data_IF_378519470190
#
_entry.id   IF_378519470190
#
_cell.length_a   1.000
_cell.length_b   1.000
_cell.length_c   1.000
_cell.angle_alpha   90.00
_cell.angle_beta   90.00
_cell.angle_gamma   90.00
#
_symmetry.space_group_name_H-M   'P 1'
#
loop_
_entity.id
_entity.type
_entity.pdbx_description
1 polymer ?
#
# COMPACT_ATOMS: atom_id res chain seq x y z
N UNK A 1 7.73 -34.99 -33.59
CA UNK A 1 7.89 -33.84 -32.66
C UNK A 1 8.24 -32.64 -32.88
N UNK A 2 7.55 -31.52 -31.95
CA UNK A 2 7.33 -30.06 -32.26
C UNK A 2 8.80 -29.96 -33.16
N UNK A 3 8.59 -29.04 -34.16
CA UNK A 3 10.42 -27.99 -34.63
C UNK A 3 10.34 -27.09 -34.11
N UNK A 4 9.65 -26.84 -33.07
CA UNK A 4 9.96 -25.32 -32.06
C UNK A 4 9.90 -25.72 -30.74
N UNK A 5 10.00 -24.68 -29.56
CA UNK A 5 9.87 -24.83 -28.54
C UNK A 5 8.67 -24.17 -28.12
N UNK A 6 7.77 -24.25 -27.19
CA UNK A 6 6.63 -23.80 -26.92
C UNK A 6 6.42 -22.54 -26.65
N UNK A 7 7.09 -21.93 -25.57
CA UNK A 7 7.58 -20.16 -25.08
C UNK A 7 8.61 -19.21 -25.87
N UNK A 8 9.18 -19.65 -26.43
CA UNK A 8 10.11 -18.85 -26.96
C UNK A 8 10.20 -19.14 -29.05
N UNK A 9 9.22 -20.17 -29.13
CA UNK A 9 9.86 -20.56 -30.88
C UNK A 9 11.35 -20.92 -31.25
N UNK A 10 11.87 -21.44 -30.37
CA UNK A 10 13.36 -21.78 -30.73
C UNK A 10 13.08 -22.62 -31.67
N UNK A 11 13.91 -23.01 -32.58
CA UNK A 11 14.18 -23.87 -33.49
C UNK A 11 14.76 -25.06 -33.09
N UNK A 12 14.59 -26.30 -33.02
CA UNK A 12 14.95 -27.89 -32.74
C UNK A 12 15.78 -28.56 -33.95
N UNK A 13 16.72 -28.98 -33.36
CA UNK A 13 17.41 -29.65 -34.45
C UNK A 13 16.76 -31.15 -35.03
N UNK A 14 16.97 -30.95 -36.24
CA UNK A 14 16.11 -32.09 -37.03
C UNK A 14 17.07 -33.33 -37.39
N UNK A 15 16.65 -34.07 -37.98
CA UNK A 15 17.25 -35.47 -37.73
C UNK A 15 18.38 -35.33 -39.15
N UNK A 16 18.17 -34.52 -39.78
CA UNK A 16 19.44 -34.44 -41.42
C UNK A 16 20.37 -33.20 -40.43
N UNK A 17 20.27 -33.10 -39.37
CA UNK A 17 21.59 -32.03 -39.14
C UNK A 17 22.24 -32.82 -37.61
N UNK A 18 21.34 -33.87 -37.22
CA UNK A 18 22.46 -34.61 -36.23
C UNK A 18 21.72 -36.37 -36.03
N UNK A 19 22.56 -36.53 -35.59
CA UNK A 19 22.17 -38.73 -35.80
C UNK A 19 21.85 -39.13 -34.51
N UNK A 20 21.60 -38.15 -33.58
CA UNK A 20 20.76 -38.03 -32.11
C UNK A 20 20.21 -37.02 -31.67
N UNK A 21 19.05 -36.68 -32.40
CA UNK A 21 18.18 -35.43 -32.20
C UNK A 21 17.39 -35.50 -30.57
N UNK A 22 17.31 -36.50 -30.11
CA UNK A 22 16.69 -36.62 -28.62
C UNK A 22 17.36 -35.59 -27.62
N UNK A 23 18.27 -35.71 -27.65
CA UNK A 23 19.00 -35.30 -26.56
C UNK A 23 18.95 -33.53 -26.92
N UNK A 24 19.42 -33.14 -27.74
CA UNK A 24 19.91 -31.42 -27.74
C UNK A 24 18.08 -31.20 -27.92
N UNK A 25 17.15 -31.90 -28.57
CA UNK A 25 15.74 -31.26 -28.14
C UNK A 25 15.09 -31.19 -27.12
N UNK A 26 15.81 -32.49 -25.90
CA UNK A 26 15.32 -32.35 -24.81
C UNK A 26 15.95 -31.24 -24.05
N UNK A 27 17.09 -30.77 -24.45
CA UNK A 27 18.02 -29.46 -23.84
C UNK A 27 17.19 -28.14 -24.14
N UNK A 28 16.93 -28.65 -25.56
CA UNK A 28 16.17 -26.97 -26.21
C UNK A 28 14.85 -26.80 -25.19
N UNK A 29 14.24 -27.84 -24.95
CA UNK A 29 12.87 -27.61 -24.16
C UNK A 29 13.50 -27.31 -22.43
N UNK A 30 14.70 -27.56 -22.44
CA UNK A 30 14.73 -27.45 -20.64
C UNK A 30 15.51 -25.63 -20.61
N UNK A 31 15.82 -25.59 -21.56
CA UNK A 31 16.28 -24.04 -22.02
C UNK A 31 15.27 -23.13 -22.24
N UNK A 32 14.30 -23.25 -23.27
CA UNK A 32 12.83 -22.51 -23.53
C UNK A 32 12.36 -22.36 -22.19
N UNK A 33 12.21 -23.35 -20.84
CA UNK A 33 11.42 -23.05 -19.71
C UNK A 33 12.27 -22.45 -18.79
N UNK A 34 13.58 -22.83 -18.64
CA UNK A 34 14.37 -21.84 -18.02
C UNK A 34 14.27 -20.50 -18.34
N UNK A 35 14.58 -19.92 -19.75
CA UNK A 35 13.98 -18.84 -20.60
C UNK A 35 12.74 -18.11 -19.93
N UNK A 36 11.89 -18.98 -19.94
CA UNK A 36 10.10 -18.30 -19.49
C UNK A 36 10.17 -18.12 -17.92
N UNK A 37 10.77 -19.02 -17.42
CA UNK A 37 10.68 -19.09 -15.50
C UNK A 37 11.55 -17.64 -15.69
N UNK A 38 12.89 -17.31 -16.30
CA UNK A 38 13.64 -16.04 -16.27
C UNK A 38 12.93 -14.75 -16.58
N UNK A 39 12.00 -14.80 -17.48
CA UNK A 39 11.36 -13.61 -18.20
C UNK A 39 10.29 -13.64 -17.13
N UNK A 40 9.81 -14.66 -16.78
CA UNK A 40 8.41 -14.40 -15.38
C UNK A 40 9.01 -13.69 -14.03
N UNK A 41 10.46 -14.13 -13.94
CA UNK A 41 10.92 -13.53 -12.52
C UNK A 41 11.18 -12.01 -13.23
N UNK A 42 11.56 -11.67 -14.40
CA UNK A 42 12.10 -10.24 -14.32
C UNK A 42 11.06 -9.25 -14.44
N UNK A 43 9.61 -9.92 -15.17
CA UNK A 43 8.38 -8.90 -15.51
C UNK A 43 7.99 -9.18 -14.17
N UNK A 44 8.11 -9.73 -13.25
CA UNK A 44 7.56 -9.77 -12.15
C UNK A 44 7.97 -8.85 -11.36
N UNK A 45 9.24 -8.19 -11.27
CA UNK A 45 10.46 -7.01 -10.53
C UNK A 45 9.16 -5.66 -10.70
N UNK A 46 8.96 -5.28 -11.39
CA UNK A 46 8.57 -3.94 -12.19
C UNK A 46 6.99 -3.95 -12.19
N UNK A 47 6.13 -2.72 -12.43
CA UNK A 47 5.11 -2.81 -13.10
C UNK A 47 5.76 -2.14 -14.69
N UNK A 48 4.77 -2.69 -15.72
CA UNK A 48 4.70 -2.81 -16.81
C UNK A 48 4.27 -1.93 -17.59
N UNK A 49 2.76 -1.50 -16.92
CA UNK A 49 2.14 -0.40 -17.07
C UNK A 49 1.03 0.07 -16.22
N UNK A 50 0.21 0.97 -16.16
CA UNK A 50 -0.92 1.58 -15.31
C UNK A 50 -2.06 0.19 -14.97
N UNK A 51 -2.05 -0.33 -13.86
CA UNK A 51 -3.22 -1.23 -13.34
C UNK A 51 -3.72 -1.33 -12.47
N UNK A 52 -4.99 -1.67 -12.15
CA UNK A 52 -6.18 -1.48 -11.02
C UNK A 52 -6.83 -2.87 -10.61
N UNK A 53 -6.85 -3.22 -9.14
CA UNK A 53 -7.17 -4.60 -8.86
C UNK A 53 -8.28 -3.60 -7.89
N UNK A 54 -9.14 -4.60 -8.03
CA UNK A 54 -10.80 -4.68 -7.61
C UNK A 54 -10.99 -5.38 -6.77
N UNK A 55 -11.54 -5.49 -5.50
CA UNK A 55 -11.35 -5.96 -4.18
C UNK A 55 -13.18 -5.84 -3.75
N UNK A 56 -13.45 -6.78 -3.49
CA UNK A 56 -15.09 -7.03 -3.11
C UNK A 56 -14.68 -7.67 -1.66
N UNK A 57 -15.68 -7.66 -0.71
CA UNK A 57 -16.28 -9.50 0.29
C UNK A 57 -16.47 -10.25 -0.42
N UNK A 58 -17.92 -10.22 -1.04
CA UNK A 58 -17.85 -10.95 -1.79
C UNK A 58 -17.43 -12.30 -2.80
N UNK A 59 -15.90 -11.23 -3.45
CA UNK A 59 -15.60 -11.61 -4.18
C UNK A 59 -14.29 -13.30 -3.67
N UNK A 60 -13.46 -13.64 -4.79
CA UNK A 60 -12.53 -14.75 -4.70
C UNK A 60 -10.90 -14.30 -4.82
N UNK A 61 -10.37 -14.77 -4.32
CA UNK A 61 -8.58 -15.23 -4.21
C UNK A 61 -8.02 -15.35 -5.21
N UNK A 62 -8.54 -16.35 -6.07
CA UNK A 62 -8.69 -16.92 -6.86
C UNK A 62 -8.66 -16.36 -8.31
N UNK A 63 -9.60 -15.14 -8.66
CA UNK A 63 -9.76 -14.28 -9.28
C UNK A 63 -8.68 -13.57 -9.73
N UNK A 64 -9.05 -12.44 -10.90
CA UNK A 64 -7.46 -12.33 -11.56
C UNK A 64 -7.52 -10.34 -10.77
N UNK A 65 -8.68 -9.86 -10.08
CA UNK A 65 -9.12 -9.01 -9.50
C UNK A 65 -9.20 -7.59 -10.54
N UNK A 66 -9.07 -7.99 -12.11
CA UNK A 66 -8.80 -6.91 -13.12
C UNK A 66 -10.36 -5.97 -13.34
N UNK A 67 -11.35 -6.73 -13.15
CA UNK A 67 -12.64 -5.70 -13.42
C UNK A 67 -13.57 -6.28 -11.80
N UNK A 68 -15.18 -5.57 -12.16
CA UNK A 68 -15.55 -5.61 -10.40
C UNK A 68 -16.46 -6.94 -10.19
N UNK A 69 -16.16 -7.78 -11.70
CA UNK A 69 -16.95 -8.83 -11.48
C UNK A 69 -15.94 -10.36 -10.94
N UNK A 70 -14.65 -9.43 -11.60
CA UNK A 70 -13.51 -10.85 -11.13
C UNK A 70 -12.79 -9.88 -10.12
N UNK A 71 -13.34 -9.62 -8.96
CA UNK A 71 -12.43 -9.00 -7.49
C UNK A 71 -12.33 -9.94 -6.85
N UNK A 72 -11.07 -9.32 -6.26
CA UNK A 72 -10.18 -10.25 -5.05
C UNK A 72 -11.35 -9.94 -4.29
N UNK A 73 -11.11 -10.99 -3.20
CA UNK A 73 -11.51 -11.06 -1.65
C UNK A 73 -10.90 -10.02 -0.48
N UNK A 74 -9.81 -10.05 -0.71
CA UNK A 74 -8.85 -9.26 0.17
C UNK A 74 -8.06 -8.45 -0.60
N UNK A 75 -8.04 -7.30 0.47
CA UNK A 75 -7.22 -6.43 0.46
C UNK A 75 -5.35 -7.00 -0.01
N UNK A 76 -5.29 -7.21 1.09
CA UNK A 76 -3.92 -8.18 1.30
C UNK A 76 -3.76 -9.00 -0.08
N UNK A 77 -4.41 -9.55 -1.34
CA UNK A 77 -4.11 -10.75 -2.21
C UNK A 77 -4.01 -9.31 -3.41
N UNK A 78 -4.67 -8.11 -3.31
CA UNK A 78 -4.45 -7.07 -4.08
C UNK A 78 -3.13 -6.68 -3.86
N UNK A 79 -2.55 -6.30 -2.44
CA UNK A 79 -1.30 -5.75 -2.09
C UNK A 79 0.18 -6.95 -2.74
N UNK A 80 -0.45 -8.35 -2.58
CA UNK A 80 0.59 -9.23 -3.26
C UNK A 80 1.23 -9.29 -4.55
N UNK A 81 0.04 -8.19 -5.33
CA UNK A 81 0.18 -8.74 -6.71
C UNK A 81 0.85 -6.85 -6.92
N UNK A 82 1.07 -6.45 -5.78
CA UNK A 82 2.15 -4.92 -6.20
C UNK A 82 3.51 -5.47 -6.65
N UNK A 83 4.40 -5.18 -7.16
CA UNK A 83 5.58 -5.39 -7.95
C UNK A 83 6.72 -4.73 -6.91
N UNK A 84 7.81 -5.10 -6.37
CA UNK A 84 8.96 -4.37 -5.80
C UNK A 84 9.19 -3.04 -6.36
N UNK A 85 8.95 -2.47 -7.79
CA UNK A 85 9.50 -2.04 -8.61
C UNK A 85 8.14 -1.42 -8.89
N UNK A 86 8.01 0.50 -8.65
CA UNK A 86 6.74 0.61 -9.27
C UNK A 86 6.58 1.67 -9.92
N UNK A 87 6.70 1.46 -11.40
CA UNK A 87 7.22 2.41 -12.51
C UNK A 87 5.80 3.29 -13.12
N UNK A 88 4.93 2.78 -12.60
CA UNK A 88 3.44 2.98 -12.88
C UNK A 88 2.28 3.28 -12.08
N UNK A 89 1.57 3.38 -12.43
CA UNK A 89 0.14 3.64 -10.97
C UNK A 89 -0.81 2.25 -10.67
N UNK A 90 -0.28 2.37 -10.05
CA UNK A 90 -1.53 0.80 -9.05
C UNK A 90 -2.38 1.29 -8.57
N UNK A 91 -3.40 1.17 -8.60
CA UNK A 91 -4.72 1.43 -7.78
C UNK A 91 -5.03 0.12 -7.52
N UNK A 92 -5.76 -0.11 -5.91
CA UNK A 92 -6.60 -0.52 -5.51
C UNK A 92 -7.52 -0.11 -5.46
N UNK A 93 -8.66 -0.19 -5.61
CA UNK A 93 -10.40 -0.43 -5.67
C UNK A 93 -11.15 -0.84 -4.77
N UNK A 94 -11.19 -0.60 -4.09
CA UNK A 94 -11.95 -1.51 -2.51
C UNK A 94 -13.44 -1.33 -2.88
N UNK A 95 -14.64 -2.23 -2.80
CA UNK A 95 -15.85 -1.83 -2.81
C UNK A 95 -16.62 -1.77 -1.46
N UNK A 96 -17.35 -1.08 -0.83
CA UNK A 96 -18.17 -1.37 1.03
C UNK A 96 -18.19 -2.70 1.23
N UNK A 97 -17.53 -2.69 2.78
CA UNK A 97 -17.02 -4.01 3.07
C UNK A 97 -16.62 -4.49 4.46
N UNK A 98 -16.22 -5.11 5.37
CA UNK A 98 -15.60 -5.21 6.47
C UNK A 98 -14.47 -6.26 6.15
N UNK A 99 -13.11 -5.96 6.00
CA UNK A 99 -12.01 -5.85 5.36
C UNK A 99 -11.24 -6.80 6.61
N UNK A 100 -11.58 -7.28 7.88
CA UNK A 100 -10.63 -7.37 9.12
C UNK A 100 -9.07 -8.14 8.58
N UNK A 101 -8.57 -6.85 8.37
CA UNK A 101 -7.09 -7.50 7.89
C UNK A 101 -6.36 -6.05 7.97
N UNK A 102 -4.82 -6.31 8.45
CA UNK A 102 -3.74 -5.51 8.29
C UNK A 102 -3.60 -4.71 7.19
N UNK A 103 -3.14 -4.08 6.80
CA UNK A 103 -2.64 -3.67 5.41
C UNK A 103 -1.23 -3.07 5.38
N UNK A 104 -0.74 -4.50 4.84
CA UNK A 104 1.18 -4.07 5.36
C UNK A 104 1.58 -3.53 3.76
N UNK A 105 2.17 -2.34 3.68
CA UNK A 105 2.64 -1.94 2.22
C UNK A 105 4.43 -1.92 2.58
N UNK A 106 4.89 -2.76 2.14
CA UNK A 106 6.40 -3.28 2.44
C UNK A 106 7.47 -3.03 1.23
N UNK A 107 8.60 -2.34 1.94
CA UNK A 107 9.53 -2.54 1.11
C UNK A 107 9.38 -2.19 -0.87
N UNK A 108 8.61 -1.31 -0.96
CA UNK A 108 8.73 -0.94 -2.81
C UNK A 108 10.06 -0.39 -2.44
N UNK A 109 10.55 -0.17 -3.76
CA UNK A 109 12.09 0.26 -3.44
C UNK A 109 11.49 1.46 -4.53
N UNK A 110 10.99 1.95 -5.22
CA UNK A 110 11.03 3.33 -6.06
C UNK A 110 10.56 3.01 -7.58
N UNK A 111 10.58 4.11 -8.47
CA UNK A 111 9.80 3.95 -10.02
C UNK A 111 9.00 5.19 -9.87
N UNK A 112 8.94 6.04 -11.39
CA UNK A 112 7.77 7.19 -11.39
C UNK A 112 6.77 7.21 -10.78
N UNK A 113 6.17 5.79 -10.50
CA UNK A 113 4.25 5.23 -10.35
C UNK A 113 4.11 6.28 -8.59
N UNK A 114 3.12 5.60 -8.50
CA UNK A 114 2.30 5.66 -7.29
C UNK A 114 1.43 4.71 -7.17
N UNK A 115 1.55 4.01 -5.61
CA UNK A 115 0.26 2.90 -4.90
C UNK A 115 -0.91 3.92 -4.33
N UNK A 116 -2.19 3.51 -4.86
CA UNK A 116 -3.63 4.08 -4.37
C UNK A 116 -4.36 3.29 -3.81
N UNK A 117 -4.63 3.12 -2.74
CA UNK A 117 -5.48 2.37 -1.74
C UNK A 117 -6.67 2.80 -1.72
N UNK A 118 -7.72 2.70 -2.65
CA UNK A 118 -8.89 3.96 -2.65
C UNK A 118 -10.47 3.21 -2.52
N UNK A 119 -10.72 3.50 -1.09
CA UNK A 119 -12.61 3.01 -0.98
C UNK A 119 -13.31 4.22 -1.01
N UNK A 120 -13.90 4.95 -0.21
CA UNK A 120 -14.62 6.10 -0.18
C UNK A 120 -13.86 7.37 -0.84
N UNK A 121 -14.86 8.11 -1.08
CA UNK A 121 -14.39 9.82 -1.34
C UNK A 121 -14.83 10.83 -0.43
N UNK A 122 -15.39 9.90 0.48
CA UNK A 122 -15.60 10.70 1.71
C UNK A 122 -15.14 10.02 3.15
N UNK A 123 -14.97 10.72 4.41
CA UNK A 123 -15.49 9.77 5.38
C UNK A 123 -16.56 8.90 5.35
N UNK A 124 -16.22 7.80 5.75
CA UNK A 124 -17.15 6.73 5.70
C UNK A 124 -16.95 5.53 6.77
N UNK A 125 -18.21 4.98 7.10
CA UNK A 125 -18.23 3.58 8.18
C UNK A 125 -18.21 2.27 7.43
N UNK A 126 -17.99 2.00 6.32
CA UNK A 126 -18.53 1.07 4.76
C UNK A 126 -17.24 0.62 4.54
N UNK A 127 -16.35 1.22 4.49
CA UNK A 127 -15.01 0.41 4.31
C UNK A 127 -13.69 0.36 5.19
N UNK A 128 -13.76 -0.89 6.38
CA UNK A 128 -13.67 -0.78 7.45
C UNK A 128 -12.42 -2.15 7.02
N UNK A 129 -11.00 -1.44 7.30
CA UNK A 129 -9.79 -2.03 7.56
C UNK A 129 -9.78 -2.48 9.11
N UNK A 130 -8.49 -3.34 9.60
CA UNK A 130 -8.20 -3.23 10.66
C UNK A 130 -7.27 -2.09 11.01
N UNK A 131 -6.12 -1.80 10.09
CA UNK A 131 -4.98 -0.95 10.13
C UNK A 131 -4.10 -1.03 8.92
N UNK A 132 -3.48 0.22 9.12
CA UNK A 132 -2.41 0.14 7.64
C UNK A 132 -0.61 0.47 8.27
N UNK A 133 -0.03 -0.78 7.68
CA UNK A 133 1.19 -0.04 7.92
C UNK A 133 1.62 0.22 6.54
N UNK A 134 2.60 1.14 6.47
CA UNK A 134 3.25 1.88 5.16
C UNK A 134 4.82 1.90 5.64
N UNK A 135 6.01 0.89 5.69
CA UNK A 135 7.11 1.02 5.75
C UNK A 135 8.25 0.60 4.78
N UNK A 136 9.36 1.78 4.51
CA UNK A 136 9.76 1.86 3.56
C UNK A 136 9.44 1.82 2.57
N UNK A 137 8.56 2.56 1.74
CA UNK A 137 7.68 2.25 0.77
C UNK A 137 8.40 4.03 -0.06
N UNK A 138 9.11 3.51 -0.94
CA UNK A 138 9.61 4.74 -1.54
C UNK A 138 9.11 5.50 -2.66
N UNK A 139 8.10 5.16 -2.94
CA UNK A 139 6.95 5.70 -4.19
C UNK A 139 5.87 6.38 -3.38
N UNK A 140 5.11 7.80 -4.32
CA UNK A 140 4.28 8.09 -3.53
C UNK A 140 2.97 7.51 -3.02
N UNK A 141 2.22 7.30 -1.88
CA UNK A 141 0.77 6.64 -1.36
C UNK A 141 -0.29 7.09 -1.45
N UNK A 142 -1.25 6.71 -2.06
CA UNK A 142 -2.35 7.31 -1.38
C UNK A 142 -3.46 6.40 -0.78
N UNK A 143 -3.63 7.08 0.61
CA UNK A 143 -4.90 6.30 1.27
C UNK A 143 -5.90 6.96 1.38
N UNK A 144 -7.27 6.54 0.52
CA UNK A 144 -8.41 7.42 0.74
C UNK A 144 -9.60 6.52 1.04
N UNK A 145 -10.10 6.87 2.63
CA UNK A 145 -12.04 6.54 2.64
C UNK A 145 -11.73 5.15 3.18
N UNK A 146 -10.96 5.14 4.07
CA UNK A 146 -10.80 3.64 4.88
C UNK A 146 -11.12 4.38 6.61
N UNK A 147 -11.96 3.39 7.56
CA UNK A 147 -12.53 3.40 8.61
C UNK A 147 -11.23 2.42 9.47
N UNK A 148 -10.75 2.40 10.65
CA UNK A 148 -9.85 1.59 11.43
C UNK A 148 -10.67 0.65 12.53
N UNK A 149 -10.64 -0.02 12.59
CA UNK A 149 -11.39 -1.14 13.50
C UNK A 149 -10.41 -2.01 14.53
N UNK A 150 -9.46 -1.36 14.78
CA UNK A 150 -8.07 -2.10 15.68
C UNK A 150 -8.42 -1.39 16.89
N UNK A 151 -7.96 -2.01 18.10
CA UNK A 151 -8.20 -0.56 19.64
C UNK A 151 -6.79 -1.20 19.98
N UNK A 152 -5.94 -2.11 18.91
CA UNK A 152 -4.45 -2.56 19.82
C UNK A 152 -3.36 -2.33 18.29
N UNK A 153 -3.75 -1.03 17.87
CA UNK A 153 -2.73 -0.71 16.64
C UNK A 153 -2.72 0.93 16.60
N UNK A 154 -1.35 1.18 16.46
CA UNK A 154 -1.97 2.40 15.08
C UNK A 154 -2.70 2.20 14.09
N UNK A 155 -3.95 3.39 14.06
CA UNK A 155 -4.77 3.30 12.80
C UNK A 155 -3.95 2.97 11.36
N UNK A 156 -2.95 4.09 10.94
CA UNK A 156 -2.17 4.27 9.93
C UNK A 156 -0.75 4.59 10.78
N UNK A 157 0.61 3.36 10.96
CA UNK A 157 1.26 3.77 11.09
C UNK A 157 2.40 3.93 9.89
N UNK A 158 3.08 5.02 9.28
CA UNK A 158 3.67 5.24 8.22
C UNK A 158 5.34 5.59 8.52
N UNK A 159 6.25 4.50 8.15
CA UNK A 159 7.59 4.89 8.32
C UNK A 159 8.44 4.22 6.94
N UNK A 160 10.18 5.81 7.44
CA UNK A 160 11.12 5.32 6.91
C UNK A 160 10.59 5.57 5.28
N UNK A 161 9.28 5.63 5.11
CA UNK A 161 8.45 6.10 3.38
C UNK A 161 8.66 7.41 3.21
N UNK A 162 8.67 7.83 1.59
CA UNK A 162 8.95 9.07 0.74
C UNK A 162 7.46 9.74 1.03
N UNK A 163 6.76 9.81 0.71
CA UNK A 163 5.40 10.62 1.03
C UNK A 163 4.46 9.63 0.75
N UNK A 164 3.16 10.44 1.72
CA UNK A 164 2.23 9.05 1.76
C UNK A 164 0.99 9.97 2.38
N UNK A 165 -0.38 10.16 1.49
CA UNK A 165 -1.17 11.11 1.32
C UNK A 165 -2.46 9.98 2.03
N UNK A 166 -2.88 10.78 3.34
CA UNK A 166 -3.92 10.26 4.03
C UNK A 166 -5.10 10.86 3.88
N UNK A 167 -6.30 10.50 3.18
CA UNK A 167 -7.37 11.31 2.86
C UNK A 167 -8.28 10.83 3.32
N UNK A 168 -9.45 11.45 4.16
CA UNK A 168 -10.80 11.01 4.68
C UNK A 168 -10.51 9.71 5.44
N UNK A 169 -9.61 9.76 6.11
CA UNK A 169 -9.55 8.40 6.80
C UNK A 169 -10.32 8.40 8.34
N UNK A 170 -10.77 7.60 8.97
CA UNK A 170 -11.65 7.19 10.10
C UNK A 170 -10.86 6.58 11.12
N UNK A 171 -10.79 7.13 12.25
CA UNK A 171 -10.31 6.28 13.40
C UNK A 171 -11.08 6.79 14.80
N UNK A 172 -11.80 6.01 14.80
CA UNK A 172 -13.01 6.63 16.39
C UNK A 172 -13.02 5.25 17.28
N UNK A 173 -12.48 4.04 16.95
CA UNK A 173 -12.36 3.05 17.52
C UNK A 173 -11.28 2.82 19.17
N UNK A 174 -11.51 3.33 20.40
CA UNK A 174 -11.15 3.40 21.91
C UNK A 174 -9.41 3.19 21.80
N UNK A 175 -8.56 3.25 22.02
CA UNK A 175 -7.11 2.94 22.08
C UNK A 175 -6.31 3.83 22.77
N UNK A 176 -4.86 3.20 23.23
CA UNK A 176 -4.08 3.65 23.85
C UNK A 176 -2.90 4.12 22.63
N UNK A 177 -3.13 3.64 21.04
CA UNK A 177 -2.21 3.90 20.28
C UNK A 177 -2.87 4.95 19.63
N UNK A 178 -2.26 5.91 18.77
CA UNK A 178 -2.31 6.64 18.19
C UNK A 178 -3.01 6.57 16.72
N UNK A 179 -3.69 7.64 16.40
CA UNK A 179 -4.23 7.54 15.24
C UNK A 179 -3.80 7.34 13.83
N UNK A 180 -3.00 8.60 13.86
CA UNK A 180 -2.05 8.55 12.59
C UNK A 180 -0.32 8.71 13.07
N UNK A 181 0.54 7.62 12.25
CA UNK A 181 1.56 8.16 13.03
C UNK A 181 3.00 7.66 11.95
N UNK A 182 3.46 9.34 12.26
CA UNK A 182 4.22 9.26 11.01
C UNK A 182 5.82 9.06 11.95
N UNK A 183 6.77 8.24 11.63
CA UNK A 183 8.05 8.15 12.06
C UNK A 183 9.15 8.22 10.79
N UNK A 184 9.88 9.05 10.90
CA UNK A 184 11.00 8.99 9.79
C UNK A 184 10.56 9.42 8.39
N UNK A 185 9.01 10.01 7.77
CA UNK A 185 8.48 10.46 6.56
C UNK A 185 8.04 11.40 6.53
N UNK A 186 7.84 11.35 5.45
CA UNK A 186 6.59 12.65 5.16
C UNK A 186 5.11 12.88 4.66
N UNK A 187 4.23 13.15 4.34
CA UNK A 187 3.00 13.19 3.95
C UNK A 187 2.08 14.52 3.96
N UNK A 188 0.86 14.29 3.91
CA UNK A 188 -0.28 15.04 3.89
C UNK A 188 -1.54 14.10 4.84
N UNK A 189 -2.14 14.48 5.86
CA UNK A 189 -3.46 14.39 6.15
C UNK A 189 -4.03 15.03 5.87
N UNK A 190 -5.56 15.10 5.70
CA UNK A 190 -6.61 15.64 5.24
C UNK A 190 -7.89 15.00 4.86
N UNK A 191 -8.52 15.58 5.78
CA UNK A 191 -10.11 15.47 6.26
C UNK A 191 -9.96 14.24 6.90
N UNK A 192 -9.44 13.84 8.14
CA UNK A 192 -9.37 12.55 8.15
C UNK A 192 -10.76 13.08 10.06
N UNK A 193 -10.92 12.13 10.26
CA UNK A 193 -11.70 12.18 11.59
C UNK A 193 -10.80 11.04 12.55
N UNK A 194 -10.26 11.65 13.93
CA UNK A 194 -9.32 10.69 14.58
C UNK A 194 -9.65 11.03 16.10
N UNK A 195 -10.43 9.85 16.91
CA UNK A 195 -11.28 10.18 17.81
C UNK A 195 -10.73 9.10 19.05
N UNK A 196 -10.69 9.21 19.64
CA UNK A 196 -10.52 8.15 21.17
C UNK A 196 -9.01 7.92 21.34
N UNK A 197 -8.31 8.45 20.48
CA UNK A 197 -6.60 8.05 20.72
C UNK A 197 -5.73 8.69 21.82
N UNK A 198 -4.68 7.88 22.01
CA UNK A 198 -3.40 8.78 22.90
C UNK A 198 -2.77 9.47 22.49
N UNK A 199 -2.41 10.05 20.83
CA UNK A 199 -2.25 11.20 19.92
C UNK A 199 -3.05 10.82 18.78
N UNK A 200 -4.23 12.16 18.50
CA UNK A 200 -5.04 12.03 16.89
C UNK A 200 -3.28 12.09 15.64
N UNK A 201 -2.83 12.81 15.60
CA UNK A 201 -1.63 12.69 14.95
C UNK A 201 -0.32 13.11 15.47
N UNK A 202 0.89 11.96 15.06
CA UNK A 202 1.63 11.97 15.68
C UNK A 202 3.14 12.17 14.81
N UNK A 203 3.80 12.92 15.06
CA UNK A 203 5.41 12.65 13.60
C UNK A 203 6.17 12.87 14.37
N UNK A 204 7.14 11.53 14.58
CA UNK A 204 8.35 11.64 15.21
C UNK A 204 10.00 11.88 14.43
N UNK A 205 10.68 11.63 14.82
CA UNK A 205 12.30 11.27 13.86
C UNK A 205 12.59 11.98 12.78
N UNK A 206 12.40 13.34 12.49
CA UNK A 206 12.70 14.11 11.70
C UNK A 206 11.15 13.89 10.75
N UNK A 207 10.32 13.35 10.63
CA UNK A 207 9.21 13.39 10.12
C UNK A 207 8.48 14.81 9.79
N UNK A 208 7.77 14.66 8.36
CA UNK A 208 7.50 15.87 8.04
C UNK A 208 6.01 16.36 7.46
N UNK A 209 4.83 16.47 8.26
CA UNK A 209 3.36 16.01 8.10
C UNK A 209 2.82 17.72 7.57
N UNK A 210 1.82 17.81 6.48
CA UNK A 210 0.85 19.04 6.56
C UNK A 210 -0.29 18.17 6.97
N UNK A 211 -1.25 18.85 7.69
CA UNK A 211 -2.26 18.81 8.46
C UNK A 211 -3.56 19.59 8.02
N UNK A 212 -4.36 19.23 7.75
CA UNK A 212 -5.28 19.61 6.94
C UNK A 212 -6.92 19.49 7.18
N UNK A 213 -7.83 20.32 7.89
CA UNK A 213 -9.35 20.08 7.70
C UNK A 213 -9.51 18.86 8.69
N UNK A 214 -8.50 18.37 9.58
CA UNK A 214 -8.72 17.04 10.20
C UNK A 214 -9.84 17.57 11.65
N UNK A 215 -10.58 16.86 12.27
CA UNK A 215 -11.75 16.72 13.07
C UNK A 215 -11.16 15.60 14.03
N UNK A 216 -11.65 15.43 15.15
CA UNK A 216 -12.18 14.26 16.05
C UNK A 216 -11.46 14.69 17.67
N UNK A 217 -12.18 14.22 18.45
CA UNK A 217 -12.40 14.07 19.76
C UNK A 217 -12.23 13.14 20.94
N UNK A 218 -11.74 13.49 21.84
CA UNK A 218 -11.56 12.35 23.17
C UNK A 218 -10.66 11.77 23.31
N UNK A 219 -9.02 12.85 22.50
CA UNK A 219 -8.02 12.20 22.64
C UNK A 219 -7.11 12.57 23.48
N UNK A 220 -5.86 11.93 24.11
CA UNK A 220 -4.86 12.92 24.86
C UNK A 220 -4.70 14.06 24.41
N UNK A 221 -3.65 13.62 23.22
CA UNK A 221 -2.79 14.63 22.56
C UNK A 221 -4.02 14.71 21.03
N UNK A 222 -3.91 16.25 20.66
CA UNK A 222 -4.61 16.14 19.21
C UNK A 222 -3.42 16.46 18.47
N UNK A 223 -2.44 17.53 18.62
CA UNK A 223 -0.96 16.98 17.85
C UNK A 223 0.00 16.76 18.33
N UNK A 224 0.97 16.16 17.90
CA UNK A 224 2.57 15.83 18.38
C UNK A 224 3.31 15.19 17.73
N UNK A 225 4.57 16.75 17.95
CA UNK A 225 5.38 16.96 17.21
C UNK A 225 6.82 16.28 17.89
N UNK A 226 7.55 15.07 18.10
CA UNK A 226 8.89 15.08 18.49
C UNK A 226 10.06 15.01 17.54
N UNK A 227 11.17 14.62 18.32
CA UNK A 227 12.74 14.76 17.99
C UNK A 227 13.03 15.02 16.46
N UNK A 228 12.86 16.29 16.10
CA UNK A 228 12.81 17.17 15.01
C UNK A 228 11.84 17.30 14.02
N UNK A 229 10.80 16.34 14.12
CA UNK A 229 9.84 16.24 12.97
C UNK A 229 8.78 17.80 13.10
N UNK A 230 8.18 17.77 12.25
CA UNK A 230 7.11 19.13 11.92
C UNK A 230 5.88 18.46 11.26
N UNK A 231 4.82 19.09 12.29
CA UNK A 231 3.62 19.60 11.48
C UNK A 231 3.06 21.07 11.01
N UNK A 232 3.01 20.88 9.61
CA UNK A 232 2.71 22.07 9.10
C UNK A 232 1.39 22.00 9.29
N UNK A 233 -0.11 23.29 9.78
CA UNK A 233 -1.44 23.18 10.08
C UNK A 233 -2.33 24.01 9.26
N UNK A 234 -3.35 23.44 8.79
CA UNK A 234 -4.29 24.39 8.68
C UNK A 234 -5.78 23.90 8.67
N UNK A 235 -6.91 25.02 8.75
CA UNK A 235 -8.29 24.46 8.65
C UNK A 235 -7.87 23.93 10.22
N UNK A 236 -9.63 23.16 10.59
CA UNK A 236 -9.56 22.13 11.59
C UNK A 236 -8.60 21.30 11.97
N UNK A 237 -8.46 21.21 13.05
CA UNK A 237 -7.23 20.02 13.63
C UNK A 237 -8.22 19.34 14.86
N UNK A 238 -7.34 17.53 14.72
CA UNK A 238 -8.01 16.85 15.77
C UNK A 238 -7.78 17.36 16.97
N UNK A 239 -8.68 17.75 18.13
CA UNK A 239 -8.78 17.96 19.63
C UNK A 239 -8.49 16.79 20.72
N UNK A 240 -7.67 17.20 21.85
CA UNK A 240 -7.15 16.44 23.04
C UNK A 240 -7.58 17.25 24.39
N UNK A 241 -7.05 16.39 25.03
CA UNK A 241 -6.55 17.15 26.32
C UNK A 241 -5.90 18.37 26.03
N UNK A 242 -4.63 17.93 25.69
CA UNK A 242 -3.62 18.69 25.21
C UNK A 242 -3.76 18.68 24.07
N UNK A 243 -3.54 20.12 23.35
CA UNK A 243 -4.07 20.39 22.15
C UNK A 243 -2.87 19.75 21.20
N UNK A 244 -1.96 20.28 21.63
CA UNK A 244 -0.53 20.68 20.94
C UNK A 244 0.87 19.99 21.86
N UNK A 245 1.45 19.45 21.74
CA UNK A 245 2.67 18.55 22.56
C UNK A 245 4.33 18.88 21.42
N UNK A 246 5.04 19.69 21.90
CA UNK A 246 6.61 19.62 20.99
C UNK A 246 7.62 19.10 22.22
N UNK A 247 8.32 18.61 21.58
CA UNK A 247 9.99 17.67 22.66
C UNK A 247 10.67 17.89 21.55
N UNK A 248 11.96 17.62 21.64
CA UNK A 248 13.49 17.32 21.17
C UNK A 248 13.48 18.08 20.14
N UNK A 249 12.92 19.53 19.53
CA UNK A 249 13.40 19.96 18.14
C UNK A 249 11.97 20.34 17.08
N UNK A 250 11.11 19.27 18.00
CA UNK A 250 10.01 19.23 17.13
C UNK A 250 9.23 20.34 17.15
N UNK A 251 8.24 20.67 15.95
CA UNK A 251 7.58 21.60 15.63
C UNK A 251 6.11 21.65 15.43
N UNK A 252 5.46 22.45 15.01
CA UNK A 252 4.09 22.97 14.78
C UNK A 252 3.72 24.11 14.91
N UNK A 253 3.37 24.29 13.33
CA UNK A 253 3.28 25.77 12.71
C UNK A 253 1.98 26.12 12.35
#
# INVERSE_FOLDING_TARGET
MSTNTPNFNLEKPSVEEFYDVGVPNSNMDKIDNVLKKLSDDVHGLSTIADVTYYVNANGKDTNNGLTTTTAFKSIVKAISKIPQIVNHNVTINIAEGNYNETLNLYGILGGSGTVNVLGSTTLTDTHIVSNIIVNRVQVPVVLRGLKFSSANSHGLLVSYSTFVSAQYLKDVTPSTFDGIHFLAASGRVYSCELSNKATALHTETCANVYSETNTGTGNSFGLVAYNSSKIGKAGTQPVGITNESKSSGGDIL
#
